data_IF_851732655674
#
_entry.id   IF_851732655674
#
_cell.length_a   1.000
_cell.length_b   1.000
_cell.length_c   1.000
_cell.angle_alpha   90.00
_cell.angle_beta   90.00
_cell.angle_gamma   90.00
#
_symmetry.space_group_name_H-M   'P 1'
#
loop_
_entity.id
_entity.type
_entity.pdbx_description
1 polymer ?
#
# COMPACT_ATOMS: atom_id res chain seq x y z
N UNK A 1 -18.33 29.04 10.71
CA UNK A 1 -16.91 28.98 10.45
C UNK A 1 -16.11 27.73 10.24
N UNK A 2 -15.24 27.68 9.14
CA UNK A 2 -14.95 25.86 8.74
C UNK A 2 -13.42 26.32 9.80
N UNK A 3 -12.49 25.51 9.92
CA UNK A 3 -11.24 25.13 10.49
C UNK A 3 -10.73 24.88 9.51
N UNK A 4 -9.89 25.62 9.63
CA UNK A 4 -8.52 25.56 8.32
C UNK A 4 -6.96 25.09 9.37
N UNK A 5 -6.32 23.96 8.68
CA UNK A 5 -5.61 23.03 9.01
C UNK A 5 -4.45 23.41 8.18
N UNK A 6 -3.07 23.67 8.71
CA UNK A 6 -1.45 23.85 7.86
C UNK A 6 -0.77 22.63 7.94
N UNK A 7 -1.22 22.00 9.22
CA UNK A 7 -0.36 20.32 9.97
C UNK A 7 -1.39 19.38 9.74
N UNK A 8 -0.83 18.30 9.69
CA UNK A 8 -1.43 17.09 10.96
C UNK A 8 -1.34 16.84 11.90
N UNK A 9 -1.70 16.35 12.72
CA UNK A 9 -1.43 15.73 14.37
C UNK A 9 -2.24 14.72 14.35
N UNK A 10 -1.58 13.55 15.48
CA UNK A 10 -2.73 12.64 15.69
C UNK A 10 -4.21 12.80 16.04
N UNK A 11 -4.40 14.40 16.44
CA UNK A 11 -5.41 14.52 17.02
C UNK A 11 -6.08 14.87 15.90
N UNK A 12 -5.48 15.55 15.61
CA UNK A 12 -6.62 16.59 13.94
C UNK A 12 -7.16 14.88 13.66
N UNK A 13 -5.67 13.86 13.14
CA UNK A 13 -6.73 12.65 12.27
C UNK A 13 -8.02 11.93 13.05
N UNK A 14 -7.26 11.81 14.20
CA UNK A 14 -8.37 11.01 15.36
C UNK A 14 -9.37 11.63 14.90
N UNK A 15 -9.73 12.64 14.83
CA UNK A 15 -11.07 13.80 15.78
C UNK A 15 -11.95 13.50 13.89
N UNK A 16 -11.22 13.81 12.78
CA UNK A 16 -11.53 13.48 11.58
C UNK A 16 -11.71 11.90 11.30
N UNK A 17 -11.17 10.85 11.75
CA UNK A 17 -11.60 9.37 11.54
C UNK A 17 -12.77 9.53 12.73
N UNK A 18 -12.97 9.78 14.01
CA UNK A 18 -14.24 9.29 14.31
C UNK A 18 -15.33 10.00 14.23
N UNK A 19 -15.36 11.36 13.43
CA UNK A 19 -15.97 12.14 13.26
C UNK A 19 -17.00 11.45 11.83
N UNK A 20 -16.17 10.89 10.70
CA UNK A 20 -16.40 9.75 10.45
C UNK A 20 -17.37 8.21 10.37
N UNK A 21 -17.21 8.30 11.49
CA UNK A 21 -17.44 6.83 12.63
C UNK A 21 -16.65 5.48 13.01
N UNK A 22 -15.30 6.03 12.38
CA UNK A 22 -14.35 5.08 12.60
C UNK A 22 -13.70 4.64 13.96
N UNK A 23 -13.05 3.58 14.68
CA UNK A 23 -12.91 3.52 16.08
C UNK A 23 -10.96 3.62 15.56
N UNK A 24 -10.67 4.68 16.76
CA UNK A 24 -9.41 4.49 16.20
C UNK A 24 -8.11 4.06 17.81
N UNK A 25 -7.42 3.80 17.17
CA UNK A 25 -6.07 3.20 18.12
C UNK A 25 -4.90 3.54 17.71
N UNK A 26 -4.35 4.53 19.14
CA UNK A 26 -3.25 4.79 18.87
C UNK A 26 -1.78 4.17 19.35
N UNK A 27 -0.91 3.71 17.99
CA UNK A 27 0.35 2.65 18.88
C UNK A 27 1.35 3.19 18.49
N UNK A 28 2.77 3.27 19.09
CA UNK A 28 3.86 3.27 19.21
C UNK A 28 3.98 2.83 17.33
N UNK A 29 5.24 4.39 16.58
CA UNK A 29 5.53 3.80 15.65
C UNK A 29 6.73 4.04 15.66
N UNK A 30 7.78 3.78 14.25
CA UNK A 30 8.64 4.33 14.12
C UNK A 30 9.38 5.59 14.18
N UNK A 31 10.80 6.24 14.37
CA UNK A 31 11.31 7.57 14.73
C UNK A 31 10.24 8.67 15.18
N UNK A 32 9.64 8.17 16.74
CA UNK A 32 8.85 8.72 17.39
C UNK A 32 7.72 8.94 17.14
N UNK A 33 6.86 8.91 15.72
CA UNK A 33 5.72 9.06 14.96
C UNK A 33 4.59 7.96 15.18
N UNK A 34 3.58 8.47 16.21
CA UNK A 34 2.75 7.59 16.47
C UNK A 34 1.96 6.99 15.28
N UNK A 35 1.60 5.44 15.13
CA UNK A 35 0.71 5.03 14.27
C UNK A 35 -0.66 4.84 14.52
N UNK A 36 -1.77 5.51 13.62
CA UNK A 36 -2.86 5.58 14.27
C UNK A 36 -3.87 4.10 13.37
N UNK A 37 -4.42 3.45 13.75
CA UNK A 37 -5.04 1.87 13.82
C UNK A 37 -6.68 2.08 13.85
N UNK A 38 -7.19 1.67 12.51
CA UNK A 38 -8.76 1.34 12.30
C UNK A 38 -8.96 0.61 11.64
N UNK A 39 -10.29 0.55 10.95
CA UNK A 39 -10.37 -0.49 10.22
C UNK A 39 -12.19 0.09 9.40
N UNK A 40 -12.16 -0.45 8.05
CA UNK A 40 -13.52 -0.45 7.42
C UNK A 40 -13.30 -1.63 6.38
N UNK A 41 -14.93 -1.57 6.21
CA UNK A 41 -15.16 -2.91 5.57
C UNK A 41 -14.75 -4.43 6.40
N UNK A 42 -14.32 -4.04 7.42
CA UNK A 42 -13.70 -5.66 8.03
C UNK A 42 -11.91 -5.61 8.01
N UNK A 43 -11.81 -4.74 6.83
CA UNK A 43 -10.36 -4.40 6.66
C UNK A 43 -9.45 -3.84 7.85
N UNK A 44 -8.09 -4.06 8.51
CA UNK A 44 -7.45 -2.92 9.20
C UNK A 44 -7.05 -2.24 8.10
N UNK A 45 -6.61 -1.07 9.01
CA UNK A 45 -5.56 0.10 8.44
C UNK A 45 -4.68 0.65 9.27
N UNK A 46 -3.73 1.68 8.58
CA UNK A 46 -3.09 2.18 9.68
C UNK A 46 -3.03 3.61 8.88
N UNK A 47 -2.80 4.89 10.36
CA UNK A 47 -2.19 6.20 9.43
C UNK A 47 -0.61 6.33 9.87
N UNK A 48 0.04 6.48 9.04
CA UNK A 48 1.51 6.88 9.14
C UNK A 48 1.38 8.26 8.98
N UNK A 49 2.09 9.25 9.81
CA UNK A 49 2.34 10.79 9.73
C UNK A 49 4.03 10.55 9.27
N UNK A 50 4.42 11.59 8.00
CA UNK A 50 5.43 11.61 7.43
C UNK A 50 5.93 13.09 7.44
N UNK A 51 7.09 13.38 6.97
CA UNK A 51 7.86 15.09 7.42
C UNK A 51 7.23 15.68 8.02
N UNK A 52 7.86 15.50 9.47
CA UNK A 52 7.80 16.41 10.60
C UNK A 52 8.24 17.78 10.34
N UNK A 53 7.27 18.65 11.12
CA UNK A 53 7.67 20.22 10.53
C UNK A 53 8.09 20.66 11.94
N UNK A 54 9.31 21.20 11.82
CA UNK A 54 10.23 22.53 13.13
C UNK A 54 8.91 22.85 13.91
N UNK A 55 8.91 22.72 15.28
CA UNK A 55 8.50 23.30 16.13
C UNK A 55 8.07 24.95 15.72
N UNK A 56 6.83 25.12 14.94
CA UNK A 56 6.38 26.64 14.38
C UNK A 56 5.44 26.77 15.57
N UNK A 57 4.87 27.04 16.76
CA UNK A 57 3.66 27.44 17.92
C UNK A 57 3.10 26.52 17.80
N UNK A 58 2.76 25.49 17.20
CA UNK A 58 2.01 23.93 17.10
C UNK A 58 2.32 23.69 18.71
N UNK A 59 1.57 23.21 19.57
CA UNK A 59 1.52 22.54 20.65
C UNK A 59 1.23 21.31 20.38
N UNK A 60 2.26 20.50 20.33
CA UNK A 60 2.67 19.31 20.17
C UNK A 60 3.34 18.57 18.98
N UNK A 61 3.31 17.45 18.45
CA UNK A 61 4.15 16.67 17.34
C UNK A 61 3.55 17.54 16.15
N UNK A 62 3.61 17.97 14.85
CA UNK A 62 2.91 17.94 13.91
C UNK A 62 4.07 17.27 12.80
N UNK A 63 3.31 17.39 11.65
CA UNK A 63 3.64 16.67 9.98
C UNK A 63 3.11 17.06 9.11
N UNK A 64 3.53 17.59 7.73
CA UNK A 64 3.15 18.02 6.91
C UNK A 64 1.88 17.02 5.83
N UNK A 65 2.27 15.86 6.11
CA UNK A 65 1.45 14.69 5.50
C UNK A 65 1.28 13.36 6.37
N UNK A 66 0.66 12.40 5.48
CA UNK A 66 0.00 11.29 6.31
C UNK A 66 0.05 10.29 5.24
N UNK A 67 -0.09 9.20 5.29
CA UNK A 67 -0.38 7.99 4.37
C UNK A 67 -1.69 6.75 4.91
N UNK A 68 -2.45 6.65 4.44
CA UNK A 68 -3.37 5.64 4.57
C UNK A 68 -2.77 4.65 4.08
N UNK A 69 -2.76 3.24 5.06
CA UNK A 69 -2.45 2.26 4.85
C UNK A 69 -2.84 0.83 4.90
N UNK A 70 -3.28 0.26 4.17
CA UNK A 70 -4.14 -1.15 4.37
C UNK A 70 -3.08 -2.15 3.65
N UNK A 71 -2.66 -3.36 4.52
CA UNK A 71 -1.51 -4.17 3.99
C UNK A 71 -2.13 -5.94 4.07
N UNK A 72 -2.21 -6.25 3.09
CA UNK A 72 -2.15 -7.80 2.69
C UNK A 72 -1.43 -8.42 2.66
N UNK A 73 -1.25 -9.59 3.40
CA UNK A 73 0.18 -10.66 3.56
C UNK A 73 -0.53 -11.39 2.23
N UNK A 74 0.14 -11.74 1.06
CA UNK A 74 0.25 -12.47 -0.14
C UNK A 74 0.56 -13.87 0.56
N UNK A 75 -0.44 -15.00 -0.40
CA UNK A 75 0.31 -16.07 -0.49
C UNK A 75 0.00 -16.78 -1.73
N UNK A 76 1.94 -17.09 -2.15
CA UNK A 76 2.04 -17.61 -3.29
C UNK A 76 3.05 -16.02 -3.89
N UNK A 77 3.05 -16.15 -5.07
CA UNK A 77 3.63 -15.05 -5.89
C UNK A 77 2.81 -14.21 -6.76
N UNK A 78 3.12 -13.15 -6.69
CA UNK A 78 2.36 -11.68 -6.74
C UNK A 78 3.34 -11.25 -8.15
N UNK A 79 2.56 -11.17 -9.07
CA UNK A 79 3.01 -10.68 -10.61
C UNK A 79 3.18 -9.03 -10.24
N UNK A 80 4.45 -8.46 -10.80
CA UNK A 80 4.82 -6.56 -10.40
C UNK A 80 3.56 -6.12 -11.57
N UNK A 81 3.09 -7.03 -12.72
CA UNK A 81 2.35 -6.11 -13.69
C UNK A 81 1.02 -6.04 -13.01
N UNK A 82 0.47 -7.33 -12.26
CA UNK A 82 -0.59 -6.50 -11.53
C UNK A 82 -0.54 -5.47 -10.70
N UNK A 83 0.45 -5.22 -9.81
CA UNK A 83 0.00 -3.86 -8.76
C UNK A 83 0.76 -3.02 -10.16
N UNK A 84 1.20 -3.06 -11.12
CA UNK A 84 1.23 -1.87 -12.02
C UNK A 84 0.16 -1.53 -12.99
N UNK A 85 -0.62 -2.49 -13.03
CA UNK A 85 -2.02 -1.88 -13.47
C UNK A 85 -3.12 -1.83 -12.83
N UNK A 86 -3.19 -1.42 -11.69
CA UNK A 86 -3.66 -1.03 -10.58
C UNK A 86 -3.34 0.65 -10.65
N UNK A 87 -1.75 0.62 -10.54
CA UNK A 87 -1.17 2.07 -10.27
C UNK A 87 -1.37 3.01 -11.96
N UNK A 88 -1.63 2.42 -13.12
CA UNK A 88 -1.80 2.93 -14.02
C UNK A 88 -3.27 3.27 -14.17
N UNK A 89 -4.45 2.80 -13.75
CA UNK A 89 -5.62 2.96 -13.63
C UNK A 89 -6.61 3.71 -12.39
N UNK A 90 -5.60 3.93 -11.45
CA UNK A 90 -5.88 4.48 -10.06
C UNK A 90 -5.13 5.56 -9.83
N UNK A 91 -6.22 6.62 -9.37
CA UNK A 91 -4.98 8.61 -9.17
C UNK A 91 -4.95 8.23 -7.73
N UNK A 92 -5.51 7.92 -6.95
CA UNK A 92 -6.05 8.00 -5.25
C UNK A 92 -5.49 7.29 -4.50
N UNK A 93 -4.86 5.92 -5.11
CA UNK A 93 -4.06 5.02 -3.83
C UNK A 93 -3.21 4.26 -4.85
N UNK A 94 -1.85 4.03 -4.54
CA UNK A 94 -1.30 3.21 -5.30
C UNK A 94 -1.00 1.55 -4.48
N UNK A 95 -0.57 1.09 -5.24
CA UNK A 95 -0.20 -0.32 -4.94
C UNK A 95 1.10 -0.72 -4.66
N UNK A 96 1.84 -0.98 -3.46
CA UNK A 96 3.22 -1.34 -3.10
C UNK A 96 3.29 -3.23 -3.11
N UNK A 97 4.24 -4.13 -3.15
CA UNK A 97 4.54 -5.06 -2.51
C UNK A 97 5.99 -4.83 -2.19
N UNK A 98 5.71 -5.57 -0.94
CA UNK A 98 7.27 -5.29 0.44
C UNK A 98 7.42 -6.59 0.67
N UNK A 99 8.82 -7.12 1.18
CA UNK A 99 8.70 -8.08 1.16
C UNK A 99 10.13 -8.49 0.38
N UNK A 100 10.21 -9.78 0.86
CA UNK A 100 11.41 -10.54 -0.73
C UNK A 100 10.11 -11.17 -1.31
N UNK A 101 10.41 -11.00 -2.71
CA UNK A 101 9.76 -11.70 -4.04
C UNK A 101 9.92 -13.02 -4.57
N UNK A 102 8.93 -13.84 -4.35
CA UNK A 102 9.67 -15.16 -4.02
C UNK A 102 9.07 -15.67 -3.32
N UNK A 103 8.68 -15.46 -2.34
CA UNK A 103 8.63 -15.99 -0.82
C UNK A 103 7.36 -15.77 -0.34
N UNK A 104 6.75 -16.85 0.60
CA UNK A 104 5.45 -16.20 1.51
C UNK A 104 5.15 -15.39 2.30
N UNK A 105 6.42 -13.91 2.39
CA UNK A 105 5.83 -13.33 3.18
C UNK A 105 6.34 -11.73 2.49
N UNK A 106 5.72 -11.70 1.49
CA UNK A 106 5.42 -10.77 0.47
C UNK A 106 4.28 -9.92 1.22
N UNK A 107 4.30 -9.17 1.01
CA UNK A 107 3.07 -7.58 1.52
C UNK A 107 2.65 -6.81 0.66
N UNK A 108 1.03 -7.10 0.23
CA UNK A 108 0.48 -6.31 -0.84
C UNK A 108 -0.32 -4.60 -0.29
N UNK A 109 0.40 -3.81 -0.26
CA UNK A 109 0.07 -2.83 0.45
C UNK A 109 -0.99 -1.49 -0.56
N UNK A 110 -1.91 -1.40 -0.10
CA UNK A 110 -2.80 -0.15 -0.49
C UNK A 110 -2.18 0.86 0.38
N UNK A 111 -1.82 1.77 -0.21
CA UNK A 111 -1.23 3.43 0.24
C UNK A 111 -1.89 4.59 -0.45
N UNK A 112 -2.63 5.43 0.25
CA UNK A 112 -3.47 6.66 -0.53
C UNK A 112 -2.53 8.12 0.81
N UNK A 113 -1.49 8.68 -0.12
CA UNK A 113 -1.09 10.22 1.19
C UNK A 113 -2.14 11.12 1.10
N UNK A 114 -2.57 12.05 1.83
CA UNK A 114 -2.70 13.16 2.70
C UNK A 114 -1.95 13.96 2.69
N UNK A 115 -2.17 15.25 2.40
CA UNK A 115 -1.31 16.34 3.25
C UNK A 115 -2.09 17.89 3.69
N UNK A 116 -1.80 18.26 4.29
CA UNK A 116 -2.50 19.24 4.78
C UNK A 116 -1.22 20.74 4.50
N UNK A 117 -0.35 20.74 4.21
CA UNK A 117 0.66 21.92 3.91
C UNK A 117 0.18 23.09 3.23
N UNK A 118 -0.22 24.07 3.20
CA UNK A 118 -0.66 24.98 2.28
C UNK A 118 -1.44 25.55 2.76
N UNK A 119 -2.37 24.49 4.05
CA UNK A 119 -3.78 25.10 4.62
C UNK A 119 -4.87 24.37 3.62
N UNK A 120 -5.45 23.31 4.91
CA UNK A 120 -6.94 22.78 4.21
C UNK A 120 -7.94 22.93 4.67
N UNK A 121 -8.71 23.18 4.69
CA UNK A 121 -10.39 23.16 5.64
C UNK A 121 -10.53 21.57 5.92
N UNK A 122 -11.13 21.66 7.23
CA UNK A 122 -11.37 20.03 7.62
C UNK A 122 -12.11 19.16 6.92
N UNK A 123 -13.40 19.95 5.90
CA UNK A 123 -13.83 19.06 4.60
C UNK A 123 -12.73 18.26 3.80
N UNK A 124 -11.46 18.86 4.22
CA UNK A 124 -10.47 18.08 3.25
C UNK A 124 -10.56 16.84 3.47
N UNK A 125 -9.63 16.65 4.97
CA UNK A 125 -9.90 15.46 5.32
C UNK A 125 -11.01 14.48 5.73
N UNK A 126 -12.12 14.87 5.91
CA UNK A 126 -13.34 13.82 5.29
C UNK A 126 -13.47 13.89 4.05
N UNK A 127 -13.10 14.70 3.00
CA UNK A 127 -13.39 13.81 1.24
C UNK A 127 -12.15 12.77 1.33
N UNK A 128 -11.28 13.40 2.15
CA UNK A 128 -9.99 11.81 1.57
C UNK A 128 -10.19 10.69 2.10
N UNK A 129 -11.14 10.31 3.43
CA UNK A 129 -11.64 9.34 4.95
C UNK A 129 -12.75 8.79 3.27
N UNK A 130 -13.32 9.71 3.04
CA UNK A 130 -14.75 9.32 1.75
C UNK A 130 -14.12 8.73 0.01
N UNK A 131 -12.62 8.99 0.06
CA UNK A 131 -11.99 8.10 -0.88
C UNK A 131 -11.43 6.81 -0.27
N UNK A 132 -11.16 6.77 0.61
CA UNK A 132 -10.11 5.91 1.09
C UNK A 132 -11.42 4.50 1.71
N UNK A 133 -12.62 4.92 1.94
CA UNK A 133 -13.68 3.97 2.20
C UNK A 133 -14.34 3.37 1.06
N UNK A 134 -14.39 4.16 -0.61
CA UNK A 134 -14.14 3.22 -1.41
C UNK A 134 -13.25 2.36 -2.38
N UNK A 135 -11.98 3.12 -2.21
CA UNK A 135 -10.54 2.24 -2.53
C UNK A 135 -10.82 0.68 -2.22
N UNK A 136 -11.30 0.78 -0.81
CA UNK A 136 -10.93 -0.73 -0.06
C UNK A 136 -11.84 -1.61 -0.81
N UNK A 137 -12.69 -1.29 -0.85
CA UNK A 137 -14.29 -2.64 -1.49
C UNK A 137 -13.81 -2.43 -2.97
N UNK A 138 -12.92 -1.42 -3.54
CA UNK A 138 -12.85 -1.00 -4.87
C UNK A 138 -11.75 -2.06 -5.28
N UNK A 139 -10.47 -2.10 -4.49
CA UNK A 139 -9.43 -2.77 -4.72
C UNK A 139 -9.99 -4.28 -4.70
N UNK A 140 -10.48 -4.49 -3.53
CA UNK A 140 -11.33 -6.06 -3.37
C UNK A 140 -12.08 -6.35 -4.32
N UNK A 141 -12.68 -5.57 -5.35
CA UNK A 141 -13.61 -6.08 -5.78
C UNK A 141 -12.80 -6.28 -6.96
N UNK A 142 -12.23 -5.58 -7.72
CA UNK A 142 -10.49 -5.80 -9.11
C UNK A 142 -9.78 -7.02 -8.27
N UNK A 143 -9.14 -7.21 -6.95
CA UNK A 143 -8.13 -8.30 -7.35
C UNK A 143 -8.99 -9.41 -7.36
N UNK A 144 -10.28 -9.33 -6.99
CA UNK A 144 -11.27 -10.92 -7.05
C UNK A 144 -11.43 -10.89 -8.50
N UNK A 145 -11.14 -10.12 -9.43
CA UNK A 145 -11.77 -9.98 -10.78
C UNK A 145 -9.94 -10.16 -11.77
N UNK A 146 -9.12 -9.69 -11.38
CA UNK A 146 -7.80 -10.22 -11.70
C UNK A 146 -6.94 -11.34 -11.69
N UNK A 147 -7.09 -11.97 -9.99
CA UNK A 147 -6.40 -12.35 -9.72
C UNK A 147 -6.80 -14.49 -10.53
N UNK A 148 -7.90 -14.46 -10.81
CA UNK A 148 -8.20 -15.88 -11.62
C UNK A 148 -7.86 -16.11 -13.10
N UNK A 149 -7.65 -14.64 -13.48
CA UNK A 149 -7.05 -14.35 -15.20
C UNK A 149 -5.65 -14.83 -14.88
N UNK A 150 -4.84 -14.22 -13.94
CA UNK A 150 -3.49 -14.72 -13.03
C UNK A 150 -2.93 -16.29 -13.50
N UNK A 151 -4.28 -16.77 -12.98
CA UNK A 151 -4.11 -18.75 -13.00
C UNK A 151 -4.09 -19.45 -14.04
N UNK A 152 -5.19 -18.30 -15.01
CA UNK A 152 -5.32 -19.38 -16.10
C UNK A 152 -3.86 -19.20 -17.08
N UNK A 153 -3.52 -17.80 -17.03
CA UNK A 153 -2.14 -17.42 -17.85
C UNK A 153 -1.07 -17.84 -17.67
N UNK A 154 -0.61 -18.74 -16.64
CA UNK A 154 0.40 -19.45 -16.05
C UNK A 154 0.31 -20.80 -16.92
N UNK A 155 1.85 -20.95 -17.44
CA UNK A 155 1.66 -21.75 -18.62
C UNK A 155 1.94 -23.34 -17.52
N UNK A 156 1.69 -24.16 -18.20
CA UNK A 156 1.47 -25.74 -17.41
C UNK A 156 2.77 -26.01 -17.59
N UNK A 157 3.90 -26.05 -16.90
CA UNK A 157 5.12 -26.76 -17.09
C UNK A 157 5.35 -27.70 -17.97
N UNK A 158 5.53 -27.45 -19.08
CA UNK A 158 5.80 -29.22 -19.52
C UNK A 158 7.43 -29.18 -19.06
N UNK A 159 7.27 -31.00 -18.70
CA UNK A 159 8.46 -31.49 -17.81
C UNK A 159 9.66 -31.25 -18.56
N UNK A 160 10.95 -30.45 -18.80
CA UNK A 160 11.86 -30.81 -19.21
C UNK A 160 12.10 -32.44 -20.16
N UNK A 161 12.15 -32.36 -21.41
CA UNK A 161 12.54 -33.71 -21.90
C UNK A 161 14.31 -33.98 -21.34
N UNK A 162 14.73 -35.31 -20.87
CA UNK A 162 15.84 -35.37 -20.57
C UNK A 162 17.16 -35.12 -21.57
N UNK A 163 17.84 -34.81 -21.56
CA UNK A 163 19.68 -33.91 -22.83
C UNK A 163 19.54 -35.77 -22.97
N UNK A 164 19.63 -35.61 -24.11
CA UNK A 164 20.09 -36.36 -25.07
C UNK A 164 21.77 -36.51 -24.77
N UNK A 165 22.61 -37.23 -25.03
CA UNK A 165 24.22 -37.21 -24.61
C UNK A 165 24.43 -36.47 -26.02
N UNK A 166 25.52 -35.45 -26.29
CA UNK A 166 25.70 -34.97 -27.15
C UNK A 166 27.30 -36.03 -27.69
N UNK A 167 27.31 -36.29 -28.87
CA UNK A 167 28.66 -37.10 -29.60
C UNK A 167 29.19 -36.19 -29.46
N UNK A 168 30.82 -36.54 -28.43
CA UNK A 168 32.26 -35.94 -28.46
C UNK A 168 32.60 -36.70 -29.56
N UNK A 169 33.18 -35.85 -30.77
CA UNK A 169 34.05 -36.40 -31.88
C UNK A 169 35.57 -35.97 -31.64
N UNK A 170 36.50 -37.28 -32.02
CA UNK A 170 37.57 -37.24 -32.00
C UNK A 170 38.26 -36.83 -32.47
N UNK A 171 39.21 -35.66 -31.43
CA UNK A 171 40.56 -34.77 -31.39
C UNK A 171 41.54 -35.26 -33.19
N UNK A 172 41.72 -34.82 -33.95
CA UNK A 172 42.31 -35.17 -34.72
C UNK A 172 43.90 -34.59 -34.46
N UNK A 173 44.90 -35.41 -34.30
CA UNK A 173 46.17 -35.67 -33.81
C UNK A 173 47.00 -35.18 -35.57
N UNK A 174 47.92 -34.50 -35.20
CA UNK A 174 49.30 -34.42 -36.36
C UNK A 174 49.08 -33.41 -37.59
N UNK A 175 49.95 -32.32 -37.33
CA UNK A 175 51.00 -31.47 -38.13
C UNK A 175 51.72 -30.37 -37.32
#
# INVERSE_FOLDING_TARGET
MSTTHRHLSPEIVTEALQSAGYRVQAAPGAAGAPVLVSATGGLPFEVRFFNPLPPAGATGAAWADAAFRAAFRVQGDLPLSLVNSWNATHRFARLLLAGDTGASNAWLILEMDVIALGGVLADNLRAHLEIWDRLIPELVAWLRAELPKLAKAAPIAEPAAPDAPQAVAPDEAAQ
#
